data_IF_817316135906
#
_entry.id   IF_817316135906
#
_cell.length_a   1.000
_cell.length_b   1.000
_cell.length_c   1.000
_cell.angle_alpha   90.00
_cell.angle_beta   90.00
_cell.angle_gamma   90.00
#
_symmetry.space_group_name_H-M   'P 1'
#
loop_
_entity.id
_entity.type
_entity.pdbx_description
1 polymer ?
#
# COMPACT_ATOMS: atom_id res chain seq x y z
N UNK A 1 -3.15 -13.53 1.63
CA UNK A 1 -2.76 -13.04 0.65
C UNK A 1 -1.44 -12.50 0.90
N UNK A 2 -1.20 -11.30 1.30
CA UNK A 2 0.20 -10.03 1.45
C UNK A 2 1.14 -10.53 2.42
N UNK A 3 1.10 -11.88 2.87
CA UNK A 3 2.28 -12.09 3.61
C UNK A 3 3.47 -13.08 2.52
N UNK A 4 2.33 -13.60 1.38
CA UNK A 4 3.00 -14.26 0.63
C UNK A 4 3.49 -13.76 -0.63
N UNK A 5 3.78 -12.55 -0.81
CA UNK A 5 4.49 -11.76 -1.50
C UNK A 5 5.43 -11.16 -0.91
N UNK A 6 6.17 -11.29 0.87
CA UNK A 6 7.04 -11.07 1.42
C UNK A 6 7.76 -11.86 1.42
N UNK A 7 7.57 -13.15 1.12
CA UNK A 7 8.58 -14.75 0.53
C UNK A 7 9.25 -14.40 -0.74
N UNK A 8 8.58 -13.79 -1.77
CA UNK A 8 9.05 -13.70 -3.28
C UNK A 8 10.90 -13.08 -3.43
N UNK A 9 11.41 -13.83 -4.05
CA UNK A 9 13.21 -13.11 -4.19
C UNK A 9 12.85 -11.64 -4.71
N UNK A 10 12.27 -11.31 -5.59
CA UNK A 10 11.91 -10.09 -5.96
C UNK A 10 11.87 -9.28 -5.45
N UNK A 11 12.39 -8.07 -4.97
CA UNK A 11 11.29 -6.28 -5.26
C UNK A 11 10.98 -5.58 -6.13
N UNK A 12 10.94 -6.46 -7.42
CA UNK A 12 10.22 -5.63 -8.18
C UNK A 12 8.50 -5.72 -8.55
N UNK A 13 7.72 -4.78 -8.19
CA UNK A 13 6.72 -4.85 -7.88
C UNK A 13 5.74 -5.49 -9.66
N UNK A 14 6.47 -4.55 -10.59
CA UNK A 14 6.10 -5.54 -11.94
C UNK A 14 6.62 -6.21 -12.37
N UNK A 15 7.50 -7.17 -11.84
CA UNK A 15 8.05 -8.47 -12.12
C UNK A 15 6.71 -9.92 -11.52
N UNK A 16 6.57 -9.05 -10.09
CA UNK A 16 5.40 -9.60 -9.80
C UNK A 16 3.64 -9.58 -10.15
N UNK A 17 3.47 -8.37 -10.11
CA UNK A 17 1.84 -7.84 -10.43
C UNK A 17 1.66 -7.35 -11.72
N UNK A 18 2.71 -7.33 -12.72
CA UNK A 18 2.42 -6.29 -14.04
C UNK A 18 1.85 -4.60 -13.56
N UNK A 19 1.82 -4.45 -14.83
CA UNK A 19 1.13 -2.90 -14.62
C UNK A 19 -0.57 -3.05 -15.55
N UNK A 20 -1.13 -2.65 -14.97
CA UNK A 20 -0.87 -1.92 -14.16
C UNK A 20 -0.87 -1.85 -12.87
N UNK A 21 -1.28 -3.45 -12.32
CA UNK A 21 -1.38 -3.76 -11.07
C UNK A 21 -0.41 -3.64 -10.13
N UNK A 22 0.66 -3.70 -9.81
CA UNK A 22 1.86 -2.57 -9.32
C UNK A 22 1.12 -1.30 -8.60
N UNK A 23 0.72 -0.45 -9.73
CA UNK A 23 -0.05 0.91 -8.68
C UNK A 23 -1.33 0.42 -8.00
N UNK A 24 -2.18 -0.19 -8.63
CA UNK A 24 -3.19 -0.83 -7.21
C UNK A 24 -2.68 -1.50 -6.34
N UNK A 25 -1.44 -2.13 -6.08
CA UNK A 25 -0.79 -2.82 -5.24
C UNK A 25 -0.64 -1.84 -4.21
N UNK A 26 0.47 -0.34 -4.81
CA UNK A 26 0.77 0.09 -3.97
C UNK A 26 -0.07 1.20 -3.31
N UNK A 27 -1.46 1.60 -3.76
CA UNK A 27 -2.86 2.30 -3.13
C UNK A 27 -3.75 1.48 -2.58
N UNK A 28 -3.85 0.12 -2.51
CA UNK A 28 -4.09 -1.02 -1.69
C UNK A 28 -3.73 -1.11 -0.14
N UNK A 29 -2.42 -1.42 -0.18
CA UNK A 29 -1.16 -1.07 0.56
C UNK A 29 -1.30 -0.28 1.27
N UNK A 30 -1.15 0.68 0.83
CA UNK A 30 -1.55 2.24 1.68
C UNK A 30 -3.13 2.38 2.62
N UNK A 31 -3.97 2.22 1.64
CA UNK A 31 -5.24 1.89 2.61
C UNK A 31 -5.25 0.89 3.54
N UNK A 32 -4.82 -0.17 3.31
CA UNK A 32 -5.56 -0.96 4.29
C UNK A 32 -4.14 -0.63 5.66
N UNK A 33 -3.42 0.06 5.09
CA UNK A 33 -2.32 0.34 6.34
C UNK A 33 -2.37 1.45 7.31
N UNK A 34 -3.29 2.34 5.92
CA UNK A 34 -3.99 3.99 7.01
C UNK A 34 -5.04 3.07 7.82
N UNK A 35 -6.00 2.14 7.40
CA UNK A 35 -6.99 1.67 8.24
C UNK A 35 -6.93 0.81 9.28
N UNK A 36 -5.36 0.43 9.29
CA UNK A 36 -4.63 -0.92 10.67
C UNK A 36 -4.38 -0.21 11.73
N UNK A 37 -4.49 -0.45 13.30
CA UNK A 37 -3.77 0.67 14.59
C UNK A 37 -2.75 0.19 14.44
N UNK A 38 -1.84 -0.68 14.33
CA UNK A 38 -0.14 -1.07 14.11
C UNK A 38 0.19 -1.23 12.94
N UNK A 39 1.84 -1.14 13.51
CA UNK A 39 2.85 -1.35 12.35
C UNK A 39 1.96 -3.24 11.61
N UNK A 40 1.82 -3.15 10.11
CA UNK A 40 1.23 -3.95 9.35
C UNK A 40 1.79 -4.29 8.59
N UNK A 41 1.10 -6.21 7.87
CA UNK A 41 2.21 -7.04 6.68
C UNK A 41 2.06 -5.53 5.79
N UNK A 42 1.11 -4.55 5.47
CA UNK A 42 1.17 -3.79 4.91
C UNK A 42 2.10 -2.87 4.52
N UNK A 43 2.34 -2.50 5.22
CA UNK A 43 3.62 -1.61 5.66
C UNK A 43 5.14 -1.81 4.82
N UNK A 44 5.34 -3.71 5.71
CA UNK A 44 6.51 -4.40 4.97
C UNK A 44 6.16 -4.52 3.12
N UNK A 45 5.02 -4.59 2.90
CA UNK A 45 4.95 -4.78 1.47
C UNK A 45 5.27 -3.94 0.46
N UNK A 46 4.91 -2.21 1.49
CA UNK A 46 5.34 -0.92 0.72
C UNK A 46 6.96 -0.91 0.79
N UNK A 47 7.43 -1.10 2.33
CA UNK A 47 8.81 -1.00 2.48
C UNK A 47 9.83 -1.69 1.47
N UNK A 48 9.66 -3.39 0.64
CA UNK A 48 10.37 -4.28 -0.02
C UNK A 48 9.97 -3.25 -1.59
N UNK A 49 8.84 -3.27 -1.87
CA UNK A 49 7.97 -3.18 -3.54
C UNK A 49 7.93 -1.22 -3.69
N UNK A 50 8.21 -0.75 -3.03
CA UNK A 50 8.07 0.54 -2.99
C UNK A 50 8.71 1.73 -2.21
N UNK A 51 9.76 0.83 -1.73
CA UNK A 51 10.95 1.59 -0.01
C UNK A 51 10.33 2.70 0.44
N UNK A 52 8.69 1.99 0.65
CA UNK A 52 8.16 2.85 1.63
C UNK A 52 7.31 3.79 1.55
N UNK A 53 7.43 4.20 0.21
CA UNK A 53 6.56 4.61 -0.47
C UNK A 53 5.27 4.89 -0.50
N UNK A 54 4.26 5.63 0.62
CA UNK A 54 2.66 5.25 0.17
C UNK A 54 2.29 5.99 -1.20
N UNK A 55 1.28 5.36 -1.96
CA UNK A 55 0.57 6.10 -2.71
C UNK A 55 -0.48 7.90 -2.15
N UNK A 56 0.65 8.61 -3.31
CA UNK A 56 0.11 9.79 -2.45
C UNK A 56 -1.49 10.34 -3.30
N UNK A 57 -2.29 9.57 -4.46
CA UNK A 57 -3.67 9.88 -4.23
C UNK A 57 -4.47 8.91 -3.22
N UNK A 58 -4.04 8.46 -2.88
CA UNK A 58 -4.85 7.65 -1.88
C UNK A 58 -4.77 8.11 -0.58
N UNK A 59 -3.66 8.44 -0.21
CA UNK A 59 -3.92 9.64 1.31
C UNK A 59 -4.42 10.65 0.91
N UNK A 60 -4.37 11.46 0.07
CA UNK A 60 -5.12 12.48 -0.22
C UNK A 60 -6.69 12.02 0.05
N UNK A 61 -7.33 10.96 -0.58
CA UNK A 61 -8.49 10.91 -0.59
C UNK A 61 -9.02 10.09 0.90
N UNK A 62 -7.90 9.70 1.42
CA UNK A 62 -8.50 9.74 3.15
C UNK A 62 -8.39 10.52 3.91
N UNK A 63 -7.22 11.85 4.18
CA UNK A 63 -7.72 13.07 4.26
C UNK A 63 -8.73 13.69 3.89
N UNK A 64 -9.18 13.89 3.15
CA UNK A 64 -10.49 14.55 2.40
C UNK A 64 -11.50 13.57 2.74
N UNK A 65 -11.61 12.20 3.13
CA UNK A 65 -12.97 11.45 3.87
C UNK A 65 -12.79 11.49 5.15
N UNK A 66 -12.18 12.13 5.68
CA UNK A 66 -11.56 12.34 7.73
C UNK A 66 -12.20 13.87 7.59
N UNK A 67 -11.78 14.14 6.78
CA UNK A 67 -12.47 15.48 6.94
C UNK A 67 -14.14 15.85 6.90
N UNK A 68 -14.61 14.91 5.93
CA UNK A 68 -15.93 14.68 5.72
C UNK A 68 -16.62 14.21 6.79
N UNK A 69 -16.17 13.65 7.76
CA UNK A 69 -16.65 12.65 8.84
C UNK A 69 -16.92 13.53 10.22
N UNK A 70 -16.04 14.51 10.10
CA UNK A 70 -16.01 15.65 11.58
C UNK A 70 -16.86 16.51 11.50
N UNK A 71 -17.72 16.85 10.20
CA UNK A 71 -18.56 18.23 9.09
C UNK A 71 -19.86 17.54 9.41
#
# INVERSE_FOLDING_TARGET
ISKALLELETNDPRAVMGTPDNLKLRSCMTLFEAAAEDSTVFSQVLEKYYHGRRDRETLRMLESQLQQSEN
#
